data_IF_852165435231
#
_entry.id   IF_852165435231
#
_cell.length_a   1.000
_cell.length_b   1.000
_cell.length_c   1.000
_cell.angle_alpha   90.00
_cell.angle_beta   90.00
_cell.angle_gamma   90.00
#
_symmetry.space_group_name_H-M   'P 1'
#
loop_
_entity.id
_entity.type
_entity.pdbx_description
1 polymer ?
#
# COMPACT_ATOMS: atom_id res chain seq x y z
N UNK A 1 16.08 -5.30 7.03
CA UNK A 1 15.06 -5.68 5.73
C UNK A 1 14.05 -6.62 5.85
N UNK A 2 13.62 -7.32 7.33
CA UNK A 2 12.80 -8.38 7.04
C UNK A 2 11.14 -7.66 7.23
N UNK A 3 11.08 -6.80 7.74
CA UNK A 3 9.44 -5.99 7.74
C UNK A 3 8.91 -6.38 6.32
N UNK A 4 9.21 -5.41 4.95
CA UNK A 4 8.61 -5.73 3.84
C UNK A 4 8.75 -6.99 3.53
N UNK A 5 9.50 -8.28 3.55
CA UNK A 5 9.56 -9.69 2.77
C UNK A 5 8.35 -10.57 3.74
N UNK A 6 8.22 -10.22 4.90
CA UNK A 6 6.93 -11.00 5.80
C UNK A 6 6.32 -9.85 6.14
N UNK A 7 5.67 -8.93 5.49
CA UNK A 7 4.58 -8.52 4.66
C UNK A 7 4.11 -8.96 3.88
N UNK A 8 4.60 -8.97 2.79
CA UNK A 8 4.74 -9.48 1.38
C UNK A 8 3.82 -11.31 1.78
N UNK A 9 4.66 -11.89 2.50
CA UNK A 9 4.56 -13.17 2.64
C UNK A 9 2.90 -13.05 3.63
N UNK A 10 2.59 -12.24 4.32
CA UNK A 10 1.33 -12.41 5.52
C UNK A 10 0.05 -11.77 4.34
N UNK A 11 0.28 -10.91 2.91
CA UNK A 11 -0.43 -10.42 2.04
C UNK A 11 -0.64 -11.74 1.40
N UNK A 12 0.67 -12.39 0.71
CA UNK A 12 0.39 -13.34 -0.18
C UNK A 12 -0.59 -14.75 0.90
N UNK A 13 -0.06 -14.96 1.98
CA UNK A 13 -1.02 -16.18 2.98
C UNK A 13 -2.72 -15.66 3.06
N UNK A 14 -2.52 -14.70 2.92
CA UNK A 14 -3.96 -13.91 3.05
C UNK A 14 -4.96 -14.29 1.73
N UNK A 15 -4.10 -14.42 0.95
CA UNK A 15 -4.69 -14.44 -0.66
C UNK A 15 -4.62 -16.01 -1.34
N UNK A 16 -4.46 -16.71 -0.17
CA UNK A 16 -4.34 -18.24 -0.90
C UNK A 16 -5.56 -18.97 -0.27
N UNK A 17 -6.13 -20.13 -1.08
CA UNK A 17 -7.36 -20.44 -1.05
C UNK A 17 -7.36 -21.78 -0.31
N UNK A 18 -7.63 -22.77 0.40
CA UNK A 18 -8.22 -21.94 1.48
C UNK A 18 -6.94 -21.48 2.59
N UNK A 19 -7.33 -20.09 2.98
CA UNK A 19 -6.27 -20.06 3.87
C UNK A 19 -5.37 -20.89 5.29
N UNK A 20 -4.31 -20.66 5.18
CA UNK A 20 -3.69 -21.87 5.82
C UNK A 20 -4.07 -21.69 7.48
N UNK A 21 -3.55 -22.93 7.72
CA UNK A 21 -4.01 -22.87 9.11
C UNK A 21 -3.74 -21.96 10.14
N UNK A 22 -4.53 -21.28 11.31
CA UNK A 22 -3.95 -19.88 12.13
C UNK A 22 -2.79 -19.88 12.58
N UNK A 23 -2.55 -20.91 12.98
CA UNK A 23 -1.06 -21.46 14.25
C UNK A 23 -0.06 -21.11 13.71
N UNK A 24 0.74 -21.52 12.79
CA UNK A 24 1.89 -20.87 12.01
C UNK A 24 1.59 -19.17 11.56
N UNK A 25 0.54 -18.85 11.38
CA UNK A 25 0.00 -17.05 11.08
C UNK A 25 0.29 -16.44 11.89
N UNK A 26 -0.56 -16.76 13.64
CA UNK A 26 -0.44 -15.89 14.23
C UNK A 26 1.19 -15.37 14.89
N UNK A 27 1.87 -16.85 15.02
CA UNK A 27 3.25 -16.18 15.64
C UNK A 27 4.20 -14.72 14.47
N UNK A 28 3.55 -14.97 12.91
CA UNK A 28 4.22 -14.48 11.97
C UNK A 28 4.08 -12.92 12.13
N UNK A 29 2.48 -13.14 12.26
CA UNK A 29 1.77 -11.70 12.17
C UNK A 29 2.38 -10.95 14.18
N UNK A 30 2.52 -11.73 14.98
CA UNK A 30 2.85 -10.83 15.86
C UNK A 30 4.82 -10.56 15.84
N UNK A 31 5.44 -11.38 14.82
CA UNK A 31 6.48 -10.76 14.30
C UNK A 31 6.67 -9.74 13.54
N UNK A 32 5.70 -9.62 13.08
CA UNK A 32 5.48 -8.35 11.99
C UNK A 32 5.73 -7.07 12.65
N UNK A 33 4.44 -7.39 13.72
CA UNK A 33 4.03 -5.88 14.81
C UNK A 33 5.50 -5.85 15.34
N UNK A 34 6.44 -6.80 15.73
CA UNK A 34 7.57 -6.54 16.73
C UNK A 34 8.32 -5.71 16.08
N UNK A 35 8.73 -6.13 14.68
CA UNK A 35 9.58 -5.52 13.28
C UNK A 35 8.81 -4.15 13.03
N UNK A 36 7.69 -3.43 12.75
CA UNK A 36 7.40 -2.27 12.67
C UNK A 36 7.66 -1.53 14.55
N UNK A 37 7.49 -1.80 15.25
CA UNK A 37 7.67 -0.84 16.72
C UNK A 37 9.16 -1.06 16.76
N UNK A 38 10.03 -1.93 16.44
CA UNK A 38 11.43 -1.59 15.72
C UNK A 38 11.98 -0.63 15.29
N UNK A 39 10.90 -0.28 14.04
CA UNK A 39 11.11 0.16 12.66
C UNK A 39 10.91 1.69 13.37
N UNK A 40 9.60 1.95 13.94
CA UNK A 40 9.49 3.14 14.30
C UNK A 40 10.19 3.22 15.93
N UNK A 41 10.66 2.88 16.85
CA UNK A 41 11.30 3.36 17.38
C UNK A 41 13.02 3.61 17.05
N UNK A 42 13.07 2.92 16.14
CA UNK A 42 14.86 3.55 15.22
C UNK A 42 14.38 4.51 14.14
N UNK A 43 12.98 5.57 13.73
CA UNK A 43 12.22 6.33 13.19
C UNK A 43 12.45 7.83 14.04
N UNK A 44 12.42 7.60 15.44
CA UNK A 44 12.21 8.71 16.63
C UNK A 44 13.96 8.70 16.56
N UNK A 45 15.16 7.93 16.63
CA UNK A 45 16.21 8.77 16.94
C UNK A 45 16.95 9.30 15.48
N UNK A 46 16.65 8.23 14.26
CA UNK A 46 17.40 8.45 12.87
C UNK A 46 16.24 10.02 11.68
N UNK A 47 15.40 9.93 12.38
CA UNK A 47 13.96 10.81 11.40
C UNK A 47 13.82 10.29 10.11
N UNK A 48 14.02 8.87 9.97
CA UNK A 48 13.39 8.26 9.13
C UNK A 48 13.26 6.80 9.54
N UNK A 49 12.80 5.66 8.91
CA UNK A 49 12.29 4.51 9.61
C UNK A 49 13.75 3.76 9.27
N UNK A 50 13.96 2.62 10.49
CA UNK A 50 15.27 1.87 10.21
C UNK A 50 15.17 1.08 8.68
N UNK A 51 13.93 0.77 8.05
CA UNK A 51 13.87 0.14 7.08
C UNK A 51 13.87 1.24 5.48
N UNK A 52 12.79 1.25 5.14
CA UNK A 52 12.15 2.35 4.71
C UNK A 52 10.50 2.63 4.26
N UNK A 53 9.91 4.10 4.12
CA UNK A 53 8.50 4.32 4.34
C UNK A 53 7.79 3.07 3.91
N UNK A 54 8.61 2.67 2.01
CA UNK A 54 7.62 1.64 1.41
C UNK A 54 7.66 0.50 2.57
N UNK A 55 8.41 -0.17 3.01
CA UNK A 55 8.69 -1.61 3.51
C UNK A 55 7.50 -0.83 5.40
N UNK A 56 7.91 0.34 5.73
CA UNK A 56 7.23 0.05 6.61
C UNK A 56 5.68 0.50 6.68
N UNK A 57 5.08 0.90 5.32
CA UNK A 57 3.75 1.26 4.95
C UNK A 57 3.18 0.03 4.66
N UNK A 58 4.16 -1.40 3.73
CA UNK A 58 3.59 -2.62 3.79
C UNK A 58 3.19 -3.38 4.99
N UNK A 59 4.09 -3.30 6.15
CA UNK A 59 3.98 -3.67 7.67
C UNK A 59 2.45 -3.05 8.12
N UNK A 60 1.97 -1.87 7.92
CA UNK A 60 0.89 -1.25 8.36
C UNK A 60 -0.09 -2.25 7.72
N UNK A 61 -0.14 -2.42 6.24
CA UNK A 61 -1.37 -2.68 5.17
C UNK A 61 -1.16 -4.20 5.98
N UNK A 62 -0.04 -5.07 5.67
CA UNK A 62 -0.56 -6.29 6.35
C UNK A 62 -0.85 -6.31 7.13
N UNK A 63 -0.82 -5.96 8.19
CA UNK A 63 -1.42 -6.23 9.76
C UNK A 63 -2.80 -5.59 9.36
N UNK A 64 -3.49 -4.51 9.09
CA UNK A 64 -4.97 -4.13 8.64
C UNK A 64 -5.18 -5.52 7.59
N UNK A 65 -4.91 -6.08 6.51
CA UNK A 65 -5.48 -6.67 6.44
C UNK A 65 -6.02 -7.84 7.16
N UNK A 66 -4.89 -8.41 8.16
CA UNK A 66 -4.95 -9.32 9.00
C UNK A 66 -6.21 -9.36 10.36
N UNK A 67 -7.01 -8.01 10.15
CA UNK A 67 -7.66 -7.41 10.99
C UNK A 67 -7.00 -7.01 12.22
N UNK A 68 -5.47 -6.77 12.23
CA UNK A 68 -4.79 -5.94 13.68
C UNK A 68 -4.61 -4.99 13.79
N UNK A 69 -5.08 -4.28 14.90
CA UNK A 69 -4.56 -2.76 15.41
C UNK A 69 -2.97 -2.66 15.29
N UNK A 70 -2.74 -1.72 15.10
CA UNK A 70 -1.08 -0.90 14.65
C UNK A 70 -1.52 -0.12 15.96
N UNK A 71 -0.16 0.31 16.83
CA UNK A 71 -0.24 1.44 17.55
C UNK A 71 -0.29 3.05 16.64
N UNK A 72 -1.27 3.81 17.47
CA UNK A 72 -1.29 4.58 16.85
C UNK A 72 -0.17 5.43 16.42
N UNK A 73 0.90 6.01 17.55
CA UNK A 73 1.99 6.17 17.19
C UNK A 73 2.75 6.20 16.09
N UNK A 74 2.81 4.61 15.54
CA UNK A 74 3.53 4.15 13.96
C UNK A 74 2.08 4.35 13.40
N UNK A 75 1.39 4.29 13.16
CA UNK A 75 0.26 5.61 12.06
C UNK A 75 0.94 6.80 11.82
N UNK A 76 0.89 7.36 12.76
CA UNK A 76 0.72 9.05 12.86
C UNK A 76 2.29 9.30 12.28
N UNK A 77 3.04 8.15 12.51
CA UNK A 77 4.51 8.27 11.95
C UNK A 77 4.72 8.56 10.05
N UNK A 78 3.35 7.66 9.63
CA UNK A 78 3.34 7.50 8.39
C UNK A 78 2.83 8.87 7.78
N UNK A 79 1.76 9.20 8.84
CA UNK A 79 0.66 10.18 8.57
C UNK A 79 1.83 11.92 8.48
N UNK A 80 2.76 12.11 8.91
CA UNK A 80 3.56 13.28 9.08
C UNK A 80 4.20 13.19 8.21
N UNK A 81 4.28 11.61 7.79
CA UNK A 81 6.25 11.52 6.56
C UNK A 81 5.10 11.83 5.29
N UNK A 82 3.62 11.66 4.82
CA UNK A 82 3.12 11.89 3.98
C UNK A 82 2.73 13.34 3.58
N UNK A 83 2.29 13.97 4.83
CA UNK A 83 1.70 15.75 4.84
C UNK A 83 3.66 16.52 4.75
N UNK A 84 3.95 16.09 4.97
CA UNK A 84 5.94 16.75 4.74
C UNK A 84 6.43 16.35 3.45
N UNK A 85 6.00 15.38 3.01
CA UNK A 85 6.08 14.85 1.57
C UNK A 85 7.49 14.23 1.67
N UNK A 86 7.75 13.39 2.75
CA UNK A 86 9.32 12.65 3.48
C UNK A 86 9.10 11.23 2.71
N UNK A 87 8.73 10.82 2.02
CA UNK A 87 8.66 9.61 1.09
C UNK A 87 9.67 9.34 0.12
N UNK A 88 10.08 10.60 -0.79
CA UNK A 88 10.84 11.04 -1.31
C UNK A 88 12.81 10.63 -0.53
N UNK A 89 13.56 9.85 -1.59
CA UNK A 89 15.09 10.49 -1.44
C UNK A 89 15.49 11.04 -2.88
N UNK A 90 16.16 12.12 -2.61
CA UNK A 90 17.07 12.75 -3.32
C UNK A 90 17.31 11.72 -4.87
N UNK A 91 16.30 12.27 -5.64
CA UNK A 91 15.99 11.76 -7.22
C UNK A 91 15.58 10.81 -7.32
N UNK A 92 14.51 10.19 -6.79
CA UNK A 92 13.48 9.15 -7.17
C UNK A 92 12.26 9.02 -7.12
N UNK A 93 11.60 8.72 -7.87
CA UNK A 93 9.78 8.81 -7.84
C UNK A 93 9.74 7.91 -6.13
N UNK A 94 9.01 8.87 -5.34
CA UNK A 94 7.90 8.48 -4.28
C UNK A 94 6.79 7.83 -4.62
N UNK A 95 6.54 7.33 -5.98
CA UNK A 95 5.41 7.41 -6.31
C UNK A 95 4.70 5.54 -5.55
N UNK A 96 5.65 5.05 -5.93
CA UNK A 96 5.46 3.59 -4.98
C UNK A 96 5.23 3.82 -3.67
N UNK A 97 5.97 4.59 -2.43
CA UNK A 97 6.05 4.46 -1.63
C UNK A 97 4.65 5.59 -0.85
N UNK A 98 4.19 6.28 -1.75
CA UNK A 98 3.07 7.20 -1.38
C UNK A 98 1.89 6.67 -1.68
N UNK A 99 1.52 5.85 -2.86
CA UNK A 99 0.74 4.33 -2.90
C UNK A 99 0.74 3.88 -1.83
N UNK A 100 1.40 2.87 -1.45
CA UNK A 100 1.01 2.15 -0.41
C UNK A 100 1.23 2.49 1.28
N UNK A 101 1.42 3.61 1.45
CA UNK A 101 1.00 4.38 2.58
C UNK A 101 -0.25 4.72 2.03
N UNK A 102 -0.77 5.59 1.99
CA UNK A 102 -2.46 5.78 1.40
C UNK A 102 -2.95 4.41 1.06
N UNK A 103 -2.41 3.13 0.41
CA UNK A 103 -2.95 2.10 0.94
C UNK A 103 -3.23 1.38 2.23
N UNK A 104 -2.45 1.74 3.40
CA UNK A 104 -2.61 1.49 4.31
C UNK A 104 -3.47 2.37 4.97
N UNK A 105 -3.57 3.81 4.88
CA UNK A 105 -4.39 4.24 5.29
C UNK A 105 -6.07 4.30 5.15
N UNK A 106 -6.41 4.01 3.60
CA UNK A 106 -7.52 3.25 3.01
C UNK A 106 -7.89 2.31 3.77
N UNK A 107 -7.11 1.14 3.89
CA UNK A 107 -7.12 0.19 5.00
C UNK A 107 -7.51 -0.05 6.29
N UNK A 108 -6.83 1.02 6.97
CA UNK A 108 -7.12 1.10 8.27
C UNK A 108 -8.58 1.71 8.50
N UNK A 109 -8.57 3.24 7.34
CA UNK A 109 -10.23 3.43 7.64
C UNK A 109 -11.18 2.88 7.53
N UNK A 110 -11.35 1.76 6.17
CA UNK A 110 -12.58 0.81 5.85
C UNK A 110 -12.27 0.16 7.01
N UNK A 111 -11.00 -1.23 7.67
CA UNK A 111 -11.79 -2.28 8.27
C UNK A 111 -11.58 -1.63 10.34
N UNK A 112 -12.06 -0.04 10.23
CA UNK A 112 -12.29 0.37 11.48
C UNK A 112 -11.26 0.59 12.73
N UNK A 113 -9.81 -0.02 12.27
CA UNK A 113 -8.92 -0.35 13.31
C UNK A 113 -8.53 1.01 14.09
N UNK A 114 -9.22 2.10 14.07
CA UNK A 114 -8.05 3.35 14.53
C UNK A 114 -9.45 4.41 15.03
N UNK A 115 -8.93 5.21 16.08
CA UNK A 115 -10.30 6.25 16.63
C UNK A 115 -10.90 6.95 15.14
N UNK A 116 -12.10 7.69 15.88
CA UNK A 116 -12.35 8.72 14.90
C UNK A 116 -11.47 9.57 14.35
N UNK A 117 -11.17 10.09 15.60
CA UNK A 117 -10.42 11.82 14.75
C UNK A 117 -8.97 10.92 14.10
N UNK A 118 -8.37 9.95 13.79
CA UNK A 118 -7.40 9.70 13.37
C UNK A 118 -7.80 8.90 11.85
N UNK A 119 -9.20 8.60 11.76
CA UNK A 119 -9.89 8.50 10.48
C UNK A 119 -9.95 9.97 9.91
N UNK A 120 -10.16 10.74 10.34
CA UNK A 120 -10.64 12.29 9.55
C UNK A 120 -9.09 12.35 8.98
N UNK A 121 -8.08 12.42 9.68
CA UNK A 121 -6.66 12.69 9.25
C UNK A 121 -6.49 11.97 8.10
N UNK A 122 -6.46 10.41 8.63
CA UNK A 122 -6.07 9.16 7.53
C UNK A 122 -7.32 9.40 5.88
N UNK A 123 -8.17 10.23 6.30
CA UNK A 123 -9.12 10.27 4.79
C UNK A 123 -8.67 11.83 3.93
N UNK A 124 -8.20 12.50 4.63
CA UNK A 124 -7.85 14.11 4.50
C UNK A 124 -6.10 13.44 3.77
N UNK A 125 -5.50 12.90 4.46
CA UNK A 125 -4.28 12.35 3.64
C UNK A 125 -4.38 11.67 2.36
N UNK A 126 -5.47 10.74 2.50
CA UNK A 126 -5.62 9.97 1.03
C UNK A 126 -6.01 10.89 0.21
N UNK A 127 -7.30 11.60 0.28
CA UNK A 127 -7.83 12.49 -0.92
C UNK A 127 -6.09 13.51 -1.32
N UNK A 128 -5.09 14.00 -0.13
CA UNK A 128 -3.97 14.69 -0.71
C UNK A 128 -3.62 14.06 -1.59
N UNK A 129 -2.80 12.88 -1.01
CA UNK A 129 -2.13 12.21 -2.12
C UNK A 129 -2.74 11.74 -3.44
N UNK A 130 -4.13 11.34 -3.53
CA UNK A 130 -4.67 10.83 -4.66
C UNK A 130 -4.69 12.19 -5.89
N UNK A 131 -4.80 13.07 -4.82
CA UNK A 131 -5.19 15.07 -6.00
C UNK A 131 -3.21 14.43 -6.29
N UNK A 132 -2.45 14.90 -5.80
CA UNK A 132 -1.32 14.74 -6.09
C UNK A 132 -0.61 13.95 -7.33
N UNK A 133 -1.26 12.48 -6.84
CA UNK A 133 -0.91 11.65 -7.80
C UNK A 133 -1.46 12.07 -9.30
N UNK A 134 -2.81 12.50 -9.43
CA UNK A 134 -3.57 13.03 -10.52
C UNK A 134 -2.29 14.39 -11.18
N UNK A 135 -2.46 15.22 -10.71
CA UNK A 135 -1.84 16.46 -10.80
C UNK A 135 0.04 16.14 -11.15
N UNK A 136 0.65 15.16 -10.67
CA UNK A 136 2.21 14.78 -11.13
C UNK A 136 1.94 13.29 -11.98
N UNK A 137 0.78 12.85 -12.85
CA UNK A 137 0.81 12.06 -13.73
C UNK A 137 1.63 12.65 -15.25
N UNK A 138 2.32 11.43 -15.52
CA UNK A 138 3.26 12.31 -16.77
C UNK A 138 2.25 12.58 -18.18
N UNK A 139 2.90 13.04 -19.27
CA UNK A 139 2.16 13.34 -20.64
C UNK A 139 2.34 11.80 -21.19
N UNK A 140 2.95 10.86 -20.43
CA UNK A 140 2.93 9.68 -21.02
C UNK A 140 2.05 8.53 -20.61
N UNK A 141 0.86 9.40 -19.58
CA UNK A 141 -0.32 8.83 -18.63
C UNK A 141 0.03 8.09 -17.34
N UNK A 142 1.65 7.81 -17.43
CA UNK A 142 2.46 7.39 -16.12
C UNK A 142 1.82 7.83 -14.98
N UNK A 143 2.23 7.19 -13.27
CA UNK A 143 1.94 8.05 -12.10
C UNK A 143 3.41 7.65 -11.80
N UNK A 144 4.56 8.52 -12.16
CA UNK A 144 5.89 8.01 -11.70
C UNK A 144 6.19 8.01 -13.09
N UNK A 145 6.56 6.51 -13.23
CA UNK A 145 6.73 5.50 -14.54
C UNK A 145 5.71 4.67 -14.46
N UNK A 146 6.28 3.31 -15.50
CA UNK A 146 5.60 2.47 -15.43
C UNK A 146 5.70 1.18 -14.46
N UNK A 147 6.90 0.72 -13.53
CA UNK A 147 6.64 0.03 -12.58
C UNK A 147 5.81 0.88 -11.36
N UNK A 148 6.21 2.08 -10.85
CA UNK A 148 4.83 2.94 -10.25
C UNK A 148 3.49 3.19 -10.53
N UNK A 149 2.97 3.06 -11.70
CA UNK A 149 1.93 3.06 -12.15
C UNK A 149 0.86 1.94 -11.15
N UNK A 150 0.95 0.65 -11.56
CA UNK A 150 0.42 -0.07 -10.98
C UNK A 150 -0.07 0.17 -9.35
N UNK A 151 0.69 0.66 -8.63
CA UNK A 151 0.86 1.16 -6.89
C UNK A 151 -0.27 2.04 -7.14
N UNK A 152 -0.03 3.15 -7.83
CA UNK A 152 -1.19 4.37 -7.45
C UNK A 152 -2.31 3.62 -7.86
N UNK A 153 -2.49 3.23 -9.37
CA UNK A 153 -3.72 2.75 -10.03
C UNK A 153 -4.77 2.19 -8.69
N UNK A 154 -3.99 1.21 -7.98
CA UNK A 154 -4.62 0.46 -6.51
C UNK A 154 -5.17 1.13 -5.79
N UNK A 155 -4.50 2.71 -5.59
CA UNK A 155 -5.16 3.58 -4.76
C UNK A 155 -6.76 3.82 -5.31
N UNK A 156 -6.36 4.59 -6.19
CA UNK A 156 -7.83 5.04 -7.12
C UNK A 156 -9.05 3.67 -7.05
N UNK A 157 -8.54 2.14 -7.33
CA UNK A 157 -9.79 1.39 -7.17
C UNK A 157 -9.69 1.06 -5.97
N UNK A 158 -9.31 1.08 -4.88
CA UNK A 158 -9.15 1.23 -2.84
C UNK A 158 -10.22 2.30 -2.58
N UNK A 159 -10.28 3.58 -3.02
CA UNK A 159 -10.79 4.26 -2.78
C UNK A 159 -11.81 4.62 -3.72
N UNK A 160 -12.62 3.96 -4.81
CA UNK A 160 -13.51 4.05 -5.49
C UNK A 160 -13.92 5.06 -6.43
N UNK A 161 -12.47 5.67 -7.15
CA UNK A 161 -12.46 6.90 -8.15
C UNK A 161 -11.43 6.10 -9.44
N UNK A 162 -11.74 4.98 -9.45
CA UNK A 162 -10.83 4.37 -10.95
C UNK A 162 -12.24 4.46 -12.03
N UNK A 163 -13.59 4.57 -11.69
CA UNK A 163 -14.46 4.85 -12.99
C UNK A 163 -14.82 6.05 -13.08
N UNK A 164 -14.45 7.29 -12.08
CA UNK A 164 -14.74 8.79 -12.70
C UNK A 164 -13.50 9.45 -12.96
N UNK A 165 -12.33 9.22 -12.59
CA UNK A 165 -10.82 9.73 -12.51
C UNK A 165 -10.49 9.82 -14.16
N UNK A 166 -10.39 10.65 -14.70
CA UNK A 166 -9.90 10.22 -15.91
C UNK A 166 -8.30 10.44 -16.22
N UNK A 167 -7.20 10.27 -15.21
CA UNK A 167 -6.15 10.04 -15.29
C UNK A 167 -6.18 8.11 -15.20
N UNK A 168 -7.05 7.59 -14.35
CA UNK A 168 -7.02 6.04 -13.97
C UNK A 168 -7.06 5.88 -15.19
N UNK A 169 -8.17 5.99 -16.61
CA UNK A 169 -8.03 5.31 -17.91
C UNK A 169 -7.03 6.19 -18.79
N UNK A 170 -6.25 7.33 -18.89
CA UNK A 170 -5.09 7.72 -19.53
C UNK A 170 -3.58 6.17 -18.58
N UNK A 171 -3.61 6.58 -17.62
CA UNK A 171 -3.02 5.15 -16.89
C UNK A 171 -3.18 3.77 -17.01
N UNK A 172 -4.14 3.02 -17.09
CA UNK A 172 -4.40 1.78 -17.77
C UNK A 172 -4.47 1.85 -18.97
N UNK A 173 -4.31 3.06 -19.99
CA UNK A 173 -4.45 2.88 -21.67
C UNK A 173 -2.69 2.63 -21.70
N UNK A 174 -1.87 3.54 -20.94
CA UNK A 174 -0.36 3.42 -21.18
C UNK A 174 0.46 2.30 -20.64
N UNK A 175 -0.38 1.94 -19.72
CA UNK A 175 -0.38 0.52 -18.75
C UNK A 175 -0.08 -1.04 -19.91
N UNK A 176 -1.43 -0.62 -20.95
CA UNK A 176 -1.85 -1.82 -21.39
C UNK A 176 -0.35 -2.24 -22.63
N UNK A 177 -0.47 -0.96 -23.98
CA UNK A 177 0.45 -0.22 -24.17
C UNK A 177 1.89 -0.62 -24.02
N UNK A 178 2.57 -0.83 -23.12
CA UNK A 178 3.57 -1.25 -22.08
C UNK A 178 3.49 -2.41 -21.42
N UNK A 179 2.78 -3.38 -21.90
CA UNK A 179 2.55 -4.75 -20.96
C UNK A 179 4.36 -5.45 -20.93
N UNK A 180 4.71 -5.53 -22.02
CA UNK A 180 5.78 -5.84 -22.14
C UNK A 180 7.45 -5.07 -21.46
N UNK A 181 6.95 -4.44 -21.08
CA UNK A 181 7.58 -3.78 -19.13
C UNK A 181 7.59 -4.88 -17.82
N UNK A 182 6.87 -5.61 -18.36
CA UNK A 182 6.74 -6.75 -17.13
C UNK A 182 6.93 -7.99 -17.42
N UNK A 183 8.62 -8.23 -17.41
CA UNK A 183 8.74 -9.44 -17.74
C UNK A 183 8.89 -10.42 -17.08
N UNK A 184 9.13 -10.19 -15.69
CA UNK A 184 9.60 -10.66 -14.41
C UNK A 184 8.34 -11.00 -13.40
N UNK A 185 8.46 -12.65 -13.01
CA UNK A 185 7.13 -12.73 -11.73
C UNK A 185 6.67 -11.33 -10.42
N UNK A 186 7.65 -10.92 -10.26
CA UNK A 186 7.28 -9.22 -9.70
C UNK A 186 6.66 -8.28 -9.75
N UNK A 187 7.39 -7.82 -11.34
CA UNK A 187 6.74 -6.80 -11.67
C UNK A 187 4.98 -7.46 -12.31
N UNK A 188 5.16 -8.60 -12.87
CA UNK A 188 4.08 -9.25 -13.10
C UNK A 188 2.60 -9.02 -11.71
N UNK A 189 3.52 -9.27 -11.21
CA UNK A 189 2.47 -9.95 -9.40
C UNK A 189 1.86 -8.05 -9.02
N UNK A 190 2.46 -7.43 -9.36
CA UNK A 190 2.17 -5.60 -9.15
C UNK A 190 1.43 -5.16 -10.18
N UNK A 191 1.07 -5.31 -11.42
CA UNK A 191 0.07 -5.06 -12.75
C UNK A 191 -1.00 -6.10 -12.23
N UNK A 192 -0.88 -7.24 -12.00
CA UNK A 192 -2.02 -8.35 -12.51
C UNK A 192 -3.64 -7.69 -11.55
N UNK A 193 -3.11 -7.62 -10.22
CA UNK A 193 -4.33 -7.17 -9.37
C UNK A 193 -5.19 -5.54 -10.62
N UNK A 194 -4.39 -4.93 -10.73
CA UNK A 194 -5.01 -3.81 -11.58
C UNK A 194 -5.71 -4.10 -12.78
N UNK A 195 -5.20 -4.95 -13.51
CA UNK A 195 -5.96 -5.47 -14.80
C UNK A 195 -7.32 -6.16 -14.79
N UNK A 196 -7.16 -6.52 -13.34
CA UNK A 196 -8.36 -7.08 -13.16
C UNK A 196 -9.66 -6.02 -12.24
N UNK A 197 -8.98 -5.05 -12.23
CA UNK A 197 -9.78 -4.05 -11.47
C UNK A 197 -9.97 -4.18 -9.38
N UNK A 198 -9.00 -4.91 -9.21
CA UNK A 198 -8.40 -5.62 -7.90
C UNK A 198 -7.02 -4.18 -7.24
N UNK A 199 -7.18 -4.47 -6.06
CA UNK A 199 -6.16 -3.93 -5.15
C UNK A 199 -5.96 -4.71 -3.90
N UNK A 200 -4.93 -4.35 -3.43
CA UNK A 200 -4.70 -5.43 -2.11
C UNK A 200 -5.50 -5.84 -0.87
N UNK A 201 -6.13 -4.18 -0.97
CA UNK A 201 -7.10 -4.18 0.35
C UNK A 201 -8.31 -5.56 0.03
N UNK A 202 -8.38 -5.68 -1.23
CA UNK A 202 -9.92 -6.70 -1.39
C UNK A 202 -9.23 -8.07 -1.22
N UNK A 203 -8.26 -8.39 -0.64
CA UNK A 203 -7.27 -9.45 -0.43
C UNK A 203 -8.01 -9.42 1.15
N UNK A 204 -8.71 -8.91 2.12
CA UNK A 204 -8.99 -8.70 3.31
C UNK A 204 -10.14 -9.09 3.25
N UNK A 205 -10.83 -9.18 2.79
CA UNK A 205 -12.75 -9.67 2.48
C UNK A 205 -12.41 -10.96 1.33
N UNK A 206 -11.35 -11.28 0.84
CA UNK A 206 -10.87 -12.42 -0.69
C UNK A 206 -12.17 -13.72 0.30
N UNK A 207 -12.87 -14.36 -0.83
CA UNK A 207 -13.80 -15.57 -0.71
C UNK A 207 -13.56 -16.36 -1.44
N UNK A 208 -12.70 -17.52 -1.57
CA UNK A 208 -12.39 -18.70 -2.60
C UNK A 208 -13.88 -19.33 -2.41
N UNK A 209 -14.28 -19.43 -3.52
CA UNK A 209 -15.69 -20.41 -4.33
C UNK A 209 -14.66 -20.74 -5.17
N UNK A 210 -14.99 -22.29 -5.04
CA UNK A 210 -15.10 -23.07 -6.22
C UNK A 210 -15.66 -22.73 -7.28
N UNK A 211 -14.88 -22.17 -8.39
CA UNK A 211 -15.91 -22.61 -9.58
C UNK A 211 -16.59 -24.05 -10.28
#
# INVERSE_FOLDING_TARGET
PETGRLALYLLGLRATCPPPEPGPQRSLVTWLKYYLEEDWAGSRRHGHPLTSYYQYSLGVLALCIHHKRVREEVIRRLLVAEQHGRFGHAGGSAADTEAVAVLAFTCLERERLVGAGLVAELRAATRGARRRMVEAQGQDGFFGNVYSTPWAMQVFIATNTCQTQPAYGRAMAALLENLDAFTTAATMAQVLPVLHGRSYLDIASMHCWEE
#
